data_IF_305189565255
#
_entry.id   IF_305189565255
#
_cell.length_a   1.000
_cell.length_b   1.000
_cell.length_c   1.000
_cell.angle_alpha   90.00
_cell.angle_beta   90.00
_cell.angle_gamma   90.00
#
_symmetry.space_group_name_H-M   'P 1'
#
loop_
_entity.id
_entity.type
_entity.pdbx_description
1 polymer ?
#
# COMPACT_ATOMS: atom_id res chain seq x y z
N UNK A 1 -14.62 -8.91 2.18
CA UNK A 1 -15.36 -8.12 2.83
C UNK A 1 -16.02 -6.99 3.39
N UNK A 2 -15.28 -6.05 2.70
CA UNK A 2 -15.38 -4.79 2.64
C UNK A 2 -15.69 -4.21 1.42
N UNK A 3 -17.41 -4.55 0.93
CA UNK A 3 -17.43 -4.09 -0.62
C UNK A 3 -17.27 -2.95 -1.25
N UNK A 4 -17.96 -1.55 -0.04
CA UNK A 4 -18.10 -0.24 0.05
C UNK A 4 -16.19 -0.09 -0.07
N UNK A 5 -15.76 -0.12 0.39
CA UNK A 5 -14.42 -0.08 0.40
C UNK A 5 -13.36 -0.29 -0.99
N UNK A 6 -13.79 -1.50 -1.13
CA UNK A 6 -12.82 -2.06 -2.22
C UNK A 6 -13.79 -0.98 -3.64
N UNK A 7 -15.38 -0.86 -3.17
CA UNK A 7 -15.79 0.18 -4.72
C UNK A 7 -15.07 1.48 -4.96
N UNK A 8 -14.90 1.74 -3.83
CA UNK A 8 -14.41 3.25 -3.54
C UNK A 8 -13.15 3.38 -4.03
N UNK A 9 -11.80 2.30 -3.41
CA UNK A 9 -10.87 1.89 -3.89
C UNK A 9 -10.19 1.95 -5.68
N UNK A 10 -11.00 0.95 -5.84
CA UNK A 10 -10.96 0.84 -7.35
C UNK A 10 -11.42 1.54 -8.45
N UNK A 11 -11.59 2.50 -7.98
CA UNK A 11 -11.81 3.52 -9.27
C UNK A 11 -10.71 4.89 -8.44
N UNK A 12 -10.09 4.48 -7.94
CA UNK A 12 -9.26 5.54 -7.02
C UNK A 12 -7.72 5.68 -7.92
N UNK A 13 -7.20 6.70 -8.02
CA UNK A 13 -5.64 6.64 -8.41
C UNK A 13 -4.59 5.75 -8.37
N UNK A 14 -4.72 5.37 -6.73
CA UNK A 14 -4.08 4.53 -5.76
C UNK A 14 -4.10 2.84 -6.59
N UNK A 15 -5.58 2.81 -6.95
CA UNK A 15 -5.68 0.92 -7.64
C UNK A 15 -5.39 1.22 -9.18
N UNK A 16 -4.58 2.46 -9.47
CA UNK A 16 -4.50 2.65 -10.90
C UNK A 16 -2.82 3.20 -11.18
N UNK A 17 -1.80 3.23 -9.60
CA UNK A 17 -0.92 3.67 -9.69
C UNK A 17 0.27 2.79 -10.70
N UNK A 18 0.10 2.02 -10.15
CA UNK A 18 0.89 1.11 -11.22
C UNK A 18 0.96 0.73 -12.83
N UNK A 19 -0.22 0.74 -13.04
CA UNK A 19 -1.13 0.26 -14.46
C UNK A 19 -1.11 1.28 -15.66
N UNK A 20 -0.88 2.71 -14.97
CA UNK A 20 -1.35 4.07 -15.29
C UNK A 20 0.07 3.94 -16.67
N UNK A 21 -0.68 4.18 -17.79
CA UNK A 21 0.35 4.43 -19.27
C UNK A 21 1.52 5.32 -19.22
N UNK A 22 0.84 6.69 -18.22
CA UNK A 22 1.59 7.63 -17.95
C UNK A 22 2.97 7.61 -17.14
N UNK A 23 2.78 7.17 -15.94
CA UNK A 23 3.87 6.12 -15.11
C UNK A 23 4.62 5.25 -15.64
N UNK A 24 4.35 4.35 -16.62
CA UNK A 24 4.95 3.29 -17.16
C UNK A 24 5.88 3.95 -18.30
N UNK A 25 5.26 4.55 -19.14
CA UNK A 25 5.97 5.48 -20.07
C UNK A 25 6.81 6.60 -19.34
N UNK A 26 7.30 6.99 -18.32
CA UNK A 26 8.03 7.67 -17.96
C UNK A 26 9.29 7.37 -16.73
N UNK A 27 8.62 5.90 -16.21
CA UNK A 27 9.36 4.74 -15.70
C UNK A 27 10.53 4.69 -16.68
N UNK A 28 9.87 3.98 -17.69
CA UNK A 28 10.88 3.79 -19.10
C UNK A 28 11.63 4.22 -19.31
N UNK A 29 11.78 5.73 -19.73
CA UNK A 29 12.19 7.00 -20.37
C UNK A 29 13.51 7.33 -18.97
N UNK A 30 12.62 7.50 -17.26
CA UNK A 30 13.96 7.23 -16.73
C UNK A 30 15.00 6.59 -16.49
N UNK A 31 14.61 5.44 -16.65
CA UNK A 31 15.42 4.22 -16.78
C UNK A 31 16.29 3.94 -17.83
N UNK A 32 16.13 3.69 -18.78
CA UNK A 32 16.61 4.20 -20.38
C UNK A 32 18.03 5.45 -19.75
N UNK A 33 17.55 6.82 -19.40
CA UNK A 33 18.57 8.05 -19.38
C UNK A 33 19.56 7.73 -18.11
N UNK A 34 19.19 7.13 -17.38
CA UNK A 34 19.98 6.75 -16.13
C UNK A 34 20.55 5.57 -16.33
N UNK A 35 20.95 4.67 -17.04
CA UNK A 35 21.12 3.25 -17.15
C UNK A 35 20.62 2.06 -15.80
N UNK A 36 19.05 2.76 -15.24
CA UNK A 36 18.80 1.97 -14.37
C UNK A 36 19.20 2.44 -13.03
N UNK A 37 20.33 3.43 -12.90
CA UNK A 37 20.52 3.73 -11.21
C UNK A 37 19.61 4.30 -10.74
N UNK A 38 18.44 5.19 -11.22
CA UNK A 38 17.46 5.25 -10.27
C UNK A 38 16.57 4.24 -9.92
N UNK A 39 16.59 3.10 -10.14
CA UNK A 39 16.15 2.09 -9.16
C UNK A 39 15.47 1.86 -8.67
N UNK A 40 14.46 1.39 -7.72
CA UNK A 40 13.28 1.40 -7.13
C UNK A 40 12.48 2.81 -6.89
N UNK A 41 13.15 3.72 -6.82
CA UNK A 41 13.01 5.06 -6.19
C UNK A 41 11.08 5.44 -7.11
N UNK A 42 10.57 5.46 -7.95
CA UNK A 42 9.40 5.81 -8.46
C UNK A 42 8.56 4.70 -7.76
N UNK A 43 8.97 2.77 -8.03
CA UNK A 43 8.04 2.36 -7.72
C UNK A 43 7.43 1.94 -5.84
N UNK A 44 8.63 2.91 -5.20
CA UNK A 44 8.47 2.90 -3.97
C UNK A 44 7.34 3.23 -3.61
N UNK A 45 6.79 4.09 -4.02
CA UNK A 45 5.06 4.73 -4.45
C UNK A 45 4.30 4.50 -5.21
N UNK A 46 4.85 3.61 -6.20
CA UNK A 46 3.38 3.35 -7.44
C UNK A 46 3.21 1.93 -7.34
N UNK A 47 4.56 1.25 -6.75
CA UNK A 47 4.15 -0.27 -6.78
C UNK A 47 4.70 -1.07 -5.43
N UNK A 48 4.39 -0.39 -4.32
CA UNK A 48 5.26 -1.01 -2.92
C UNK A 48 5.18 -2.40 -2.67
N UNK A 49 4.16 -3.06 -3.33
CA UNK A 49 4.10 -4.26 -3.57
C UNK A 49 4.91 -4.95 -4.08
N UNK A 50 5.20 -4.93 -5.69
CA UNK A 50 6.07 -5.45 -6.29
C UNK A 50 7.51 -4.82 -5.52
N UNK A 51 7.45 -3.56 -5.22
CA UNK A 51 8.77 -3.70 -4.70
C UNK A 51 9.44 -4.12 -3.33
N UNK A 52 8.45 -4.82 -2.35
CA UNK A 52 8.29 -5.36 -1.21
C UNK A 52 8.74 -6.90 -1.44
N UNK A 53 8.17 -7.40 -2.71
CA UNK A 53 8.48 -8.93 -3.60
C UNK A 53 9.62 -8.82 -4.48
N UNK A 54 10.27 -7.66 -4.08
CA UNK A 54 11.73 -7.68 -5.27
C UNK A 54 11.32 -7.72 -6.30
N UNK A 55 10.50 -7.96 -7.28
CA UNK A 55 10.20 -7.54 -9.04
C UNK A 55 11.48 -6.40 -9.03
N UNK A 56 11.87 -6.57 -10.45
CA UNK A 56 12.60 -5.94 -11.19
C UNK A 56 12.06 -4.51 -11.45
N UNK A 57 12.52 -3.61 -12.06
CA UNK A 57 11.62 -2.18 -12.29
C UNK A 57 11.37 -2.10 -13.53
N UNK A 58 11.69 -3.04 -14.06
CA UNK A 58 11.93 -2.80 -15.78
C UNK A 58 10.81 -3.97 -16.23
N UNK A 59 10.56 -4.58 -14.93
CA UNK A 59 9.29 -5.86 -15.15
C UNK A 59 8.12 -6.23 -16.12
N UNK A 60 7.87 -6.55 -16.93
CA UNK A 60 6.39 -6.10 -17.92
C UNK A 60 5.33 -6.02 -16.57
N UNK A 61 4.33 -5.65 -16.96
CA UNK A 61 3.47 -5.33 -16.18
C UNK A 61 2.31 -6.59 -16.45
N UNK A 62 2.39 -7.66 -17.55
CA UNK A 62 2.30 -8.99 -18.06
C UNK A 62 2.75 -9.74 -17.19
N UNK A 63 3.83 -9.62 -16.57
CA UNK A 63 4.57 -10.45 -15.18
C UNK A 63 4.45 -10.58 -13.73
N UNK A 64 4.23 -9.20 -13.54
CA UNK A 64 4.35 -9.08 -11.83
C UNK A 64 3.01 -9.83 -11.62
N UNK A 65 3.44 -10.08 -10.04
CA UNK A 65 2.68 -10.71 -9.31
C UNK A 65 0.93 -9.53 -9.19
N UNK A 66 -0.34 -10.49 -9.41
CA UNK A 66 -1.53 -9.82 -9.76
C UNK A 66 -1.69 -8.51 -8.59
N UNK A 67 -1.37 -8.71 -7.13
CA UNK A 67 -1.01 -7.66 -6.42
C UNK A 67 -0.65 -6.49 -6.39
N UNK A 68 0.54 -7.02 -7.21
CA UNK A 68 1.55 -5.83 -7.09
C UNK A 68 0.96 -4.98 -8.05
N UNK A 69 0.06 -5.21 -9.35
CA UNK A 69 -0.09 -4.51 -10.25
C UNK A 69 -1.32 -3.66 -9.78
N UNK A 70 -2.32 -4.26 -8.73
CA UNK A 70 -2.61 -3.46 -8.03
C UNK A 70 -2.46 -1.75 -7.61
N UNK A 71 -1.25 -1.39 -7.87
CA UNK A 71 -0.27 -0.35 -7.40
C UNK A 71 -0.56 -0.05 -5.76
N UNK A 72 -1.21 0.56 -5.25
CA UNK A 72 -1.19 0.94 -3.86
C UNK A 72 -2.69 0.29 -3.29
N UNK A 73 -2.51 -0.99 -2.86
CA UNK A 73 -3.64 -1.85 -2.74
C UNK A 73 -3.97 -1.54 -1.14
N UNK A 74 -4.86 -2.29 -0.15
CA UNK A 74 -5.23 -2.78 0.95
C UNK A 74 -3.97 -2.43 1.58
N UNK A 75 -3.43 -3.44 1.45
CA UNK A 75 -2.09 -4.19 2.23
C UNK A 75 -1.31 -3.22 2.35
N UNK A 76 -1.09 -2.28 1.27
CA UNK A 76 -0.02 -0.99 1.44
C UNK A 76 -0.11 0.12 2.84
N UNK A 77 -1.67 -0.27 3.26
CA UNK A 77 -1.52 0.67 4.59
C UNK A 77 -2.07 -0.19 5.79
N UNK A 78 -2.34 -1.43 5.41
CA UNK A 78 -2.95 -2.34 6.22
C UNK A 78 -2.30 -3.35 7.09
N UNK A 79 -0.84 -3.37 6.35
CA UNK A 79 0.32 -4.30 6.69
C UNK A 79 1.47 -3.71 6.99
N UNK A 80 1.30 -2.33 7.35
CA UNK A 80 2.02 -1.48 8.04
C UNK A 80 2.05 -1.35 9.69
N UNK A 81 3.18 -1.70 10.58
CA UNK A 81 3.39 -1.93 11.83
C UNK A 81 4.19 -1.15 12.40
N UNK A 82 5.18 -0.61 11.39
CA UNK A 82 6.31 0.18 12.00
C UNK A 82 5.74 1.89 11.59
N UNK A 83 6.31 2.66 12.43
CA UNK A 83 6.24 4.08 12.01
C UNK A 83 6.99 4.43 10.76
N UNK A 84 6.91 5.02 9.56
CA UNK A 84 7.58 5.63 8.63
C UNK A 84 7.82 7.23 8.43
N UNK A 85 9.40 7.59 8.93
CA UNK A 85 8.88 9.05 9.20
C UNK A 85 10.34 9.69 8.31
N UNK A 86 10.57 8.77 7.17
CA UNK A 86 11.09 9.26 5.75
C UNK A 86 10.39 9.47 4.47
N UNK A 87 10.49 10.62 3.84
CA UNK A 87 9.93 11.02 2.85
C UNK A 87 10.29 10.49 1.63
N UNK A 88 9.73 10.52 0.65
CA UNK A 88 9.93 9.40 -0.65
C UNK A 88 10.26 7.88 0.20
N UNK A 89 9.40 7.76 0.69
CA UNK A 89 8.83 6.12 0.76
C UNK A 89 9.29 4.77 0.71
N UNK A 90 10.26 4.31 1.19
CA UNK A 90 10.23 2.97 1.35
C UNK A 90 9.44 2.33 2.36
N UNK A 91 7.82 1.73 1.94
CA UNK A 91 7.07 1.04 3.09
C UNK A 91 7.42 -0.23 3.31
N UNK A 92 7.83 -0.61 4.62
CA UNK A 92 7.90 -2.21 4.43
C UNK A 92 6.76 -2.80 5.09
N UNK A 93 6.01 -3.24 4.24
CA UNK A 93 5.24 -4.16 4.41
C UNK A 93 5.03 -5.53 5.20
N UNK A 94 4.71 -5.81 5.87
CA UNK A 94 4.61 -6.80 6.86
C UNK A 94 4.35 -8.57 6.31
N UNK A 95 4.84 -9.38 6.01
CA UNK A 95 4.38 -10.15 5.20
C UNK A 95 3.23 -11.68 5.93
N UNK A 96 3.26 -12.25 5.32
CA UNK A 96 1.44 -12.92 5.89
C UNK A 96 0.28 -13.25 4.82
N UNK A 97 -0.43 -13.79 5.60
CA UNK A 97 -2.06 -14.38 4.87
C UNK A 97 -3.21 -13.39 5.26
N UNK A 98 -4.17 -14.09 4.92
CA UNK A 98 -5.47 -13.31 5.03
C UNK A 98 -5.46 -13.59 6.39
N UNK A 99 -5.02 -14.62 7.00
CA UNK A 99 -5.41 -14.82 9.15
C UNK A 99 -4.40 -13.78 9.37
N UNK A 100 -3.29 -13.36 9.31
CA UNK A 100 -2.60 -11.96 9.95
C UNK A 100 -2.85 -10.81 10.68
N UNK A 101 -2.98 -10.58 11.72
CA UNK A 101 -3.45 -9.26 12.00
C UNK A 101 -3.20 -8.38 10.62
N UNK A 102 -4.15 -7.13 10.57
CA UNK A 102 -4.05 -5.98 9.85
C UNK A 102 -4.11 -4.77 11.21
N UNK A 103 -3.61 -3.80 10.17
CA UNK A 103 -3.49 -2.12 11.23
C UNK A 103 -4.60 -1.14 10.85
N UNK A 104 -4.83 -0.16 11.62
CA UNK A 104 -6.15 0.38 10.86
C UNK A 104 -6.10 1.63 12.20
N UNK A 105 -6.51 2.34 11.39
CA UNK A 105 -6.97 3.95 12.76
C UNK A 105 -7.59 3.59 14.32
N UNK A 106 -8.70 2.53 13.56
CA UNK A 106 -9.20 1.88 14.90
C UNK A 106 -8.50 0.72 15.50
N UNK A 107 -8.90 -0.15 16.69
CA UNK A 107 -8.93 -1.67 17.15
C UNK A 107 -10.03 -2.09 16.93
N UNK A 108 -9.88 -3.79 17.06
CA UNK A 108 -10.39 -4.70 17.07
C UNK A 108 -12.04 -4.70 17.89
N UNK A 109 -12.21 -4.22 18.26
CA UNK A 109 -13.67 -4.17 18.96
C UNK A 109 -14.66 -4.79 18.21
N UNK A 110 -14.71 -4.02 17.18
CA UNK A 110 -15.80 -4.63 16.27
C UNK A 110 -15.47 -5.74 15.48
N UNK A 111 -14.47 -5.99 15.61
CA UNK A 111 -14.03 -7.34 14.68
C UNK A 111 -13.95 -8.52 15.86
N UNK A 112 -13.84 -8.38 16.79
CA UNK A 112 -14.19 -9.15 17.81
C UNK A 112 -15.44 -9.41 18.27
N UNK A 113 -16.42 -8.42 18.43
CA UNK A 113 -18.02 -8.76 18.09
C UNK A 113 -18.65 -9.08 17.13
N UNK A 114 -17.76 -9.15 15.72
CA UNK A 114 -18.15 -10.21 14.53
C UNK A 114 -18.04 -11.72 14.72
N UNK A 115 -16.72 -11.98 15.13
CA UNK A 115 -16.49 -13.12 15.68
C UNK A 115 -17.27 -14.27 16.52
N UNK A 116 -17.10 -13.22 17.69
CA UNK A 116 -17.95 -13.65 18.93
C UNK A 116 -19.11 -13.87 18.71
N UNK A 117 -20.03 -13.12 18.20
CA UNK A 117 -21.37 -13.58 17.49
C UNK A 117 -21.91 -14.87 16.53
N UNK A 118 -21.01 -15.18 15.64
CA UNK A 118 -21.05 -16.10 15.29
C UNK A 118 -22.31 -16.28 13.80
N UNK A 119 -22.68 -14.90 13.74
CA UNK A 119 -23.38 -13.98 13.13
C UNK A 119 -23.36 -14.33 11.65
N UNK A 120 -21.99 -14.20 11.09
CA UNK A 120 -21.58 -14.04 9.87
C UNK A 120 -21.00 -15.01 8.91
N UNK A 121 -20.47 -16.40 10.26
CA UNK A 121 -20.45 -17.39 9.31
C UNK A 121 -18.69 -17.37 9.18
N UNK A 122 -17.66 -16.29 10.14
CA UNK A 122 -16.84 -16.16 9.67
C UNK A 122 -15.54 -17.07 10.43
N UNK A 123 -14.73 -17.19 9.99
CA UNK A 123 -13.30 -17.79 10.59
C UNK A 123 -11.98 -17.41 10.31
N UNK A 124 -11.06 -17.74 11.29
CA UNK A 124 -10.00 -17.32 11.63
C UNK A 124 -8.86 -18.42 11.62
N UNK A 125 -9.03 -19.26 10.85
CA UNK A 125 -8.37 -20.28 11.06
C UNK A 125 -7.95 -21.06 10.13
N UNK A 126 -6.99 -21.58 9.33
CA UNK A 126 -6.77 -22.26 8.30
C UNK A 126 -7.86 -23.68 7.95
N UNK A 127 -8.15 -24.09 7.09
CA UNK A 127 -8.52 -25.09 6.88
C UNK A 127 -9.96 -25.56 7.67
N UNK A 128 -10.77 -24.44 8.80
CA UNK A 128 -11.93 -24.83 8.55
C UNK A 128 -12.98 -23.81 7.98
N UNK A 129 -14.32 -24.19 8.30
CA UNK A 129 -15.29 -23.95 7.76
C UNK A 129 -15.64 -22.51 7.77
N UNK A 130 -16.16 -21.68 7.04
CA UNK A 130 -16.37 -20.56 6.84
C UNK A 130 -15.97 -19.14 6.24
N UNK A 131 -15.84 -18.30 6.28
CA UNK A 131 -15.75 -17.19 5.31
C UNK A 131 -14.47 -16.85 5.90
N UNK A 132 -12.89 -17.20 5.29
CA UNK A 132 -11.63 -16.75 6.51
C UNK A 132 -11.90 -15.08 6.26
N UNK A 133 -11.13 -14.61 7.40
CA UNK A 133 -11.20 -13.59 7.55
C UNK A 133 -9.55 -13.16 8.65
N UNK A 134 -9.12 -11.63 8.61
CA UNK A 134 -7.92 -11.70 9.53
C UNK A 134 -8.21 -11.95 10.88
N UNK A 135 -7.30 -12.54 11.70
CA UNK A 135 -7.56 -12.92 13.16
C UNK A 135 -7.91 -11.19 14.30
N UNK A 136 -7.39 -10.55 13.84
CA UNK A 136 -6.74 -8.92 14.67
C UNK A 136 -6.84 -7.77 14.02
N UNK A 137 -7.35 -6.77 14.54
CA UNK A 137 -7.62 -5.32 13.78
C UNK A 137 -6.90 -4.93 15.04
N UNK A 138 -5.15 -4.02 14.72
CA UNK A 138 -4.84 -3.38 15.48
C UNK A 138 -5.07 -2.14 15.52
N UNK A 139 -4.97 -1.37 16.30
CA UNK A 139 -4.18 -0.21 16.40
C UNK A 139 -3.13 0.80 15.77
N UNK A 140 -3.18 1.07 14.30
CA UNK A 140 -1.99 1.67 14.31
C UNK A 140 -1.97 3.73 14.51
N UNK A 141 -1.15 4.26 14.86
CA UNK A 141 -1.39 5.51 15.22
C UNK A 141 -0.62 6.30 14.07
N UNK A 142 -0.04 5.71 12.73
CA UNK A 142 0.34 6.92 11.53
C UNK A 142 -1.18 6.43 11.07
N UNK A 143 -2.11 5.68 10.67
CA UNK A 143 -3.21 5.68 9.81
C UNK A 143 -4.50 6.85 10.36
N UNK A 144 -4.02 7.14 11.54
CA UNK A 144 -4.98 8.38 11.73
C UNK A 144 -4.55 9.79 12.12
N UNK A 145 -3.22 9.65 11.29
CA UNK A 145 -2.61 11.07 10.49
C UNK A 145 -2.33 11.03 9.21
N UNK A 146 -2.19 12.51 8.62
CA UNK A 146 -2.21 12.91 7.68
C UNK A 146 -0.60 12.49 7.27
N UNK A 147 0.44 12.33 8.27
CA UNK A 147 1.71 12.78 7.80
C UNK A 147 2.02 10.75 7.59
N UNK A 148 1.14 9.89 7.48
CA UNK A 148 1.04 8.93 6.80
C UNK A 148 0.99 8.86 5.39
N UNK A 149 0.22 9.82 4.98
CA UNK A 149 0.41 10.42 3.51
C UNK A 149 1.63 10.69 2.55
N UNK A 150 2.22 11.46 3.56
CA UNK A 150 3.31 12.74 2.95
C UNK A 150 4.13 11.31 2.95
N UNK A 151 4.38 10.07 3.09
CA UNK A 151 5.64 9.22 2.50
C UNK A 151 5.67 9.61 1.30
N UNK A 152 4.56 9.04 0.79
CA UNK A 152 4.35 9.13 -1.06
C UNK A 152 4.02 10.42 -1.30
N UNK A 153 3.45 11.56 -0.88
CA UNK A 153 2.68 12.74 -1.48
C UNK A 153 3.34 14.05 -0.97
N UNK A 154 4.86 14.01 -0.70
CA UNK A 154 6.03 14.61 -0.78
C UNK A 154 7.31 13.87 -1.16
N UNK A 155 7.64 14.25 -2.05
CA UNK A 155 8.95 13.98 -2.67
C UNK A 155 9.95 14.57 -2.96
N UNK A 156 11.41 14.10 -2.46
CA UNK A 156 12.40 14.81 -2.74
C UNK A 156 13.15 14.61 -2.81
N UNK A 157 14.27 14.95 -4.06
CA UNK A 157 15.26 14.03 -5.24
C UNK A 157 16.30 14.70 -4.18
N UNK A 158 17.84 13.88 -4.81
CA UNK A 158 18.89 14.31 -3.80
C UNK A 158 19.44 15.15 -4.01
N UNK A 159 18.97 16.20 -5.50
CA UNK A 159 20.02 17.56 -5.53
C UNK A 159 18.78 18.54 -4.83
N UNK A 160 17.98 18.33 -4.35
CA UNK A 160 17.02 19.27 -3.25
C UNK A 160 15.54 19.78 -4.42
N UNK A 161 15.68 18.91 -5.65
CA UNK A 161 14.39 19.27 -6.01
C UNK A 161 13.21 18.85 -5.89
N UNK A 162 12.22 19.15 -5.37
CA UNK A 162 11.12 19.09 -5.27
C UNK A 162 9.97 18.73 -5.75
N UNK A 163 10.41 16.84 -6.20
CA UNK A 163 9.01 16.24 -7.26
C UNK A 163 7.58 16.14 -7.33
N UNK A 164 6.97 16.15 -6.02
CA UNK A 164 5.83 15.91 -5.14
C UNK A 164 5.65 16.67 -3.89
N UNK A 165 4.79 17.83 -3.97
CA UNK A 165 4.66 18.30 -2.81
C UNK A 165 3.48 18.24 -2.17
N UNK A 166 2.38 17.74 -2.66
CA UNK A 166 0.88 17.80 -2.08
C UNK A 166 0.51 17.76 -0.40
N UNK A 167 1.55 16.49 0.00
CA UNK A 167 1.36 16.63 1.54
C UNK A 167 1.71 18.41 2.43
N UNK A 168 2.69 18.81 1.63
CA UNK A 168 3.01 19.85 2.31
C UNK A 168 2.37 21.19 2.21
N UNK A 169 1.64 21.18 0.58
CA UNK A 169 0.81 21.97 0.30
C UNK A 169 -0.62 22.15 0.90
N UNK A 170 -0.97 20.42 1.27
CA UNK A 170 -1.84 20.26 2.55
C UNK A 170 -1.87 20.66 4.04
N UNK A 171 -0.17 20.57 4.14
CA UNK A 171 0.25 20.71 5.74
C UNK A 171 -0.72 22.60 5.82
N UNK A 172 0.03 23.04 5.20
CA UNK A 172 0.20 24.81 4.68
C UNK A 172 -1.48 25.58 4.80
N UNK A 173 -2.21 24.86 3.83
CA UNK A 173 -3.43 25.44 3.86
C UNK A 173 -4.50 25.67 4.78
#
# INVERSE_FOLDING_TARGET
CHPDHYREWSVSPHAYAQLSPVFNSMQATVLAITNGTNGDFCVRCHNPVGMNLGEPEFMSNMDRHPTSREGVTCIVCHRLNRAYGKLSGRLAIVEGDLFEPVYGPKGGDELERVIESGEYRVNTERGKAGRAIHTKAEKFFQLSTSGFCGTCHDVNLVNGFRLEEAFSEFKNS
#
